data_IF_211781203620
#
_entry.id   IF_211781203620
#
_cell.length_a   1.000
_cell.length_b   1.000
_cell.length_c   1.000
_cell.angle_alpha   90.00
_cell.angle_beta   90.00
_cell.angle_gamma   90.00
#
_symmetry.space_group_name_H-M   'P 1'
#
loop_
_entity.id
_entity.type
_entity.pdbx_description
1 polymer ?
#
# COMPACT_ATOMS: atom_id res chain seq x y z
N UNK A 1 -8.67 11.33 1.50
CA UNK A 1 -7.80 10.00 1.62
C UNK A 1 -8.44 9.22 2.54
N UNK A 2 -8.32 8.15 2.67
CA UNK A 2 -8.80 6.80 3.20
C UNK A 2 -8.11 5.84 4.05
N UNK A 3 -8.41 4.98 5.09
CA UNK A 3 -7.30 3.77 5.70
C UNK A 3 -6.67 3.00 4.46
N UNK A 4 -7.27 2.34 3.16
CA UNK A 4 -7.06 2.00 2.25
C UNK A 4 -6.15 2.25 1.52
N UNK A 5 -6.22 3.67 1.33
CA UNK A 5 -5.66 4.47 0.66
C UNK A 5 -3.90 4.33 0.98
N UNK A 6 -4.02 4.51 2.58
CA UNK A 6 -2.50 5.00 3.34
C UNK A 6 -2.02 3.15 3.47
N UNK A 7 -3.02 2.25 3.22
CA UNK A 7 -2.04 0.95 3.23
C UNK A 7 -1.79 0.91 2.20
N UNK A 8 -2.34 1.09 1.31
CA UNK A 8 -1.92 0.83 -0.12
C UNK A 8 -0.31 1.60 -0.28
N UNK A 9 -0.51 3.14 0.11
CA UNK A 9 0.89 4.28 -0.07
C UNK A 9 1.50 3.27 1.08
N UNK A 10 1.82 3.14 1.79
CA UNK A 10 2.69 2.31 2.81
C UNK A 10 3.04 0.93 2.08
N UNK A 11 2.37 0.31 1.33
CA UNK A 11 2.89 -1.38 1.18
C UNK A 11 3.39 -0.73 -0.23
N UNK A 12 3.35 0.04 -1.69
CA UNK A 12 4.30 0.45 -2.37
C UNK A 12 5.72 0.96 -1.80
N UNK A 13 5.66 2.12 -0.85
CA UNK A 13 6.73 2.21 -0.11
C UNK A 13 7.47 0.84 0.81
N UNK A 14 7.12 0.43 1.66
CA UNK A 14 7.91 -0.53 1.68
C UNK A 14 8.01 -1.80 0.78
N UNK A 15 7.52 -2.13 -0.19
CA UNK A 15 7.91 -2.84 -1.24
C UNK A 15 9.34 -2.10 -1.75
N UNK A 16 9.19 -1.04 -2.27
CA UNK A 16 10.50 0.05 -3.01
C UNK A 16 11.58 0.01 -2.18
N UNK A 17 11.33 0.34 -0.98
CA UNK A 17 12.68 0.46 0.44
C UNK A 17 13.12 -1.25 0.25
N UNK A 18 12.47 -2.24 -0.32
CA UNK A 18 13.22 -3.30 -0.04
C UNK A 18 13.83 -4.16 -1.24
N UNK A 19 13.46 -2.79 -2.31
CA UNK A 19 13.86 -3.35 -3.69
C UNK A 19 12.72 -4.02 -4.61
N UNK A 20 11.86 -4.32 -3.93
CA UNK A 20 10.94 -5.71 -4.20
C UNK A 20 9.91 -5.12 -5.64
N UNK A 21 10.06 -5.91 -6.44
CA UNK A 21 8.46 -5.07 -7.61
C UNK A 21 7.31 -5.52 -7.06
N UNK A 22 6.44 -4.22 -6.91
CA UNK A 22 4.99 -3.93 -6.63
C UNK A 22 4.33 -4.90 -8.15
N UNK A 23 3.27 -5.69 -6.95
CA UNK A 23 2.14 -6.13 -8.06
C UNK A 23 0.98 -5.94 -7.43
N UNK A 24 -0.07 -5.90 -7.80
CA UNK A 24 -1.65 -5.33 -7.32
C UNK A 24 -1.65 -7.13 -6.39
N UNK A 25 -1.47 -8.08 -6.79
CA UNK A 25 -1.19 -9.34 -5.97
C UNK A 25 -0.73 -9.17 -4.35
N UNK A 26 0.52 -8.97 -4.87
CA UNK A 26 1.83 -8.68 -4.01
C UNK A 26 1.00 -7.60 -3.02
N UNK A 27 0.57 -6.20 -3.39
CA UNK A 27 0.07 -5.25 -2.42
C UNK A 27 -1.36 -6.08 -1.49
N UNK A 28 -1.90 -6.58 -2.63
CA UNK A 28 -3.32 -7.19 -1.78
C UNK A 28 -2.72 -7.97 -0.76
N UNK A 29 -1.53 -8.79 -0.82
CA UNK A 29 -1.32 -9.85 0.37
C UNK A 29 -0.15 -9.23 1.27
N UNK A 30 0.37 -7.95 1.37
CA UNK A 30 0.59 -7.20 1.80
C UNK A 30 0.07 -6.76 2.71
N UNK A 31 -1.27 -6.12 2.25
CA UNK A 31 -2.09 -4.80 2.97
C UNK A 31 -3.47 -5.86 3.95
N UNK A 32 -3.81 -6.90 3.29
CA UNK A 32 -4.53 -8.12 3.77
C UNK A 32 -6.43 -7.68 2.62
N UNK A 33 -6.11 -6.75 1.57
CA UNK A 33 -7.01 -6.50 0.95
C UNK A 33 -7.52 -7.41 -0.18
N UNK A 34 -8.63 -7.56 -0.41
CA UNK A 34 -8.87 -7.80 -2.08
C UNK A 34 -8.14 -7.34 -2.95
N UNK A 35 -7.91 -7.70 -4.02
CA UNK A 35 -7.22 -7.01 -5.24
C UNK A 35 -8.14 -6.37 -6.02
N UNK A 36 -9.52 -6.48 -5.77
CA UNK A 36 -10.45 -5.42 -6.38
C UNK A 36 -10.33 -4.04 -5.38
N UNK A 37 -10.02 -4.17 -4.30
CA UNK A 37 -10.19 -3.01 -3.14
C UNK A 37 -8.84 -2.70 -3.83
N UNK A 38 -7.62 -3.17 -3.73
CA UNK A 38 -6.69 -2.97 -4.03
C UNK A 38 -6.65 -1.68 -5.72
N UNK A 39 -6.64 -2.51 -6.84
CA UNK A 39 -7.31 -2.16 -7.97
C UNK A 39 -8.17 -0.73 -7.55
N UNK A 40 -9.22 -0.80 -6.99
CA UNK A 40 -9.84 0.61 -6.98
C UNK A 40 -9.07 1.71 -6.12
N UNK A 41 -8.48 1.62 -5.08
CA UNK A 41 -7.63 2.32 -4.15
C UNK A 41 -6.05 3.04 -5.11
N UNK A 42 -5.46 2.31 -5.81
CA UNK A 42 -4.48 2.34 -7.04
C UNK A 42 -5.29 3.38 -7.91
N UNK A 43 -6.49 3.45 -8.38
CA UNK A 43 -7.01 4.02 -9.73
C UNK A 43 -7.43 5.70 -9.07
N UNK A 44 -7.61 5.64 -7.72
CA UNK A 44 -7.62 7.04 -6.83
C UNK A 44 -6.75 7.64 -6.43
N UNK A 45 -5.33 6.88 -6.41
CA UNK A 45 -4.32 7.18 -5.69
C UNK A 45 -3.42 7.81 -7.29
N UNK A 46 -4.02 7.33 -8.36
CA UNK A 46 -3.66 7.45 -9.90
C UNK A 46 -3.78 8.22 -10.46
N UNK A 47 -5.37 8.77 -10.25
CA UNK A 47 -6.04 10.28 -10.40
C UNK A 47 -5.61 11.47 -9.25
N UNK A 48 -5.21 11.27 -8.01
CA UNK A 48 -4.35 11.89 -7.26
C UNK A 48 -2.85 12.19 -7.56
N UNK A 49 -2.80 11.34 -8.30
CA UNK A 49 -1.00 12.05 -9.11
C UNK A 49 0.00 11.29 -8.17
N UNK A 50 -0.13 10.31 -6.75
CA UNK A 50 0.01 9.86 -5.71
C UNK A 50 0.91 8.42 -6.31
N UNK A 51 0.12 7.63 -7.17
CA UNK A 51 0.70 6.65 -7.73
C UNK A 51 0.50 6.24 -9.20
N UNK A 52 1.32 5.19 -10.11
CA UNK A 52 1.57 5.07 -11.78
C UNK A 52 0.23 3.65 -11.16
N UNK A 53 -0.76 3.88 -11.43
CA UNK A 53 -1.50 2.51 -11.57
C UNK A 53 -0.85 1.39 -12.41
N UNK A 54 -0.39 1.95 -13.43
CA UNK A 54 0.08 0.76 -14.80
C UNK A 54 1.22 0.04 -14.26
N UNK A 55 2.22 0.82 -13.75
CA UNK A 55 3.35 0.29 -12.78
C UNK A 55 3.56 -0.27 -11.40
N UNK A 56 2.24 -0.20 -10.98
CA UNK A 56 1.78 0.08 -9.37
C UNK A 56 3.20 -0.09 -8.71
N UNK A 57 3.36 1.43 -8.86
CA UNK A 57 4.35 2.13 -8.25
C UNK A 57 4.38 3.64 -7.50
N UNK A 58 4.69 3.92 -6.70
CA UNK A 58 4.86 5.63 -5.99
C UNK A 58 5.61 6.69 -7.10
N UNK A 59 4.35 7.51 -7.19
CA UNK A 59 5.58 8.89 -8.74
C UNK A 59 6.48 9.80 -6.90
N UNK A 60 6.73 11.06 -7.57
CA UNK A 60 7.46 11.30 -6.40
C UNK A 60 6.71 12.26 -5.08
N UNK A 61 5.72 12.38 -5.57
CA UNK A 61 4.87 12.92 -4.70
C UNK A 61 4.00 12.32 -4.12
N UNK A 62 4.15 10.82 -4.28
CA UNK A 62 3.21 10.00 -3.91
C UNK A 62 3.98 9.26 -2.50
N UNK A 63 5.45 9.35 -2.66
CA UNK A 63 6.76 9.30 -2.12
C UNK A 63 6.89 10.29 -1.03
N UNK A 64 6.70 11.34 -1.08
CA UNK A 64 6.34 12.35 0.12
C UNK A 64 5.60 11.95 0.99
N UNK A 65 3.97 11.70 0.18
CA UNK A 65 3.05 11.21 0.80
C UNK A 65 3.13 10.20 1.71
N UNK A 66 3.35 9.15 1.56
CA UNK A 66 3.79 7.67 2.19
C UNK A 66 5.14 8.00 3.32
N UNK A 67 6.26 8.30 2.99
CA UNK A 67 6.86 8.90 3.91
C UNK A 67 6.20 9.98 5.77
N UNK A 68 5.37 10.82 5.24
CA UNK A 68 4.34 11.73 6.28
C UNK A 68 3.25 10.74 6.55
N UNK A 69 2.83 9.62 5.89
CA UNK A 69 1.81 8.77 6.22
C UNK A 69 1.75 8.18 7.55
N UNK A 70 3.27 7.51 7.46
CA UNK A 70 3.59 6.49 8.83
C UNK A 70 3.29 5.17 8.37
N UNK A 71 4.12 4.17 9.16
CA UNK A 71 3.25 2.32 8.92
C UNK A 71 1.64 3.14 9.61
N UNK A 72 0.61 1.71 8.54
CA UNK A 72 -0.58 2.05 9.26
C UNK A 72 -0.12 1.21 10.31
N UNK A 73 -0.57 1.86 11.87
CA UNK A 73 -0.29 0.65 12.99
C UNK A 73 -1.28 -0.41 13.18
N UNK A 74 -0.20 -1.62 12.42
CA UNK A 74 -0.83 -2.80 12.49
C UNK A 74 -1.94 -2.99 13.51
N UNK A 75 -2.70 -3.44 12.62
CA UNK A 75 -4.07 -3.84 13.82
C UNK A 75 -3.84 -5.33 14.52
N UNK A 76 -3.22 -5.87 15.85
CA UNK A 76 -2.81 -6.69 16.39
C UNK A 76 -3.59 -8.06 15.85
N UNK A 77 -2.93 -8.55 14.84
CA UNK A 77 -3.82 -9.81 14.66
C UNK A 77 -2.70 -11.20 15.29
N UNK A 78 -3.38 -11.47 16.66
CA UNK A 78 -3.10 -12.75 16.95
C UNK A 78 -1.69 -13.59 17.26
N UNK A 79 -1.14 -12.97 18.21
CA UNK A 79 -0.07 -13.51 19.22
C UNK A 79 -0.72 -14.96 19.72
N UNK A 80 -1.74 -16.27 19.17
CA UNK A 80 -1.80 -17.27 19.59
C UNK A 80 -0.74 -17.97 19.93
N UNK A 81 -0.27 -17.77 21.03
CA UNK A 81 0.70 -18.32 22.24
C UNK A 81 0.27 -20.05 22.30
N UNK A 82 0.84 -21.05 21.95
CA UNK A 82 0.44 -22.24 22.06
C UNK A 82 0.30 -22.58 23.50
N UNK A 83 -1.15 -23.41 23.89
CA UNK A 83 -1.14 -24.07 24.97
C UNK A 83 -0.67 -25.88 24.65
#
# INVERSE_FOLDING_TARGET
MNATHHAVLHALFTLAQNDQHATVLRVAKFTGLSRDEVDAALAALDRAGLADRERVRLTMQGLGAAMFAGAPRRASTGAKKAA
#
